data_IF_559903432888
#
_entry.id   IF_559903432888
#
_cell.length_a   1.000
_cell.length_b   1.000
_cell.length_c   1.000
_cell.angle_alpha   90.00
_cell.angle_beta   90.00
_cell.angle_gamma   90.00
#
_symmetry.space_group_name_H-M   'P 1'
#
loop_
_entity.id
_entity.type
_entity.pdbx_description
1 polymer ?
#
# COMPACT_ATOMS: atom_id res chain seq x y z
N UNK A 1 -31.41 4.99 0.61
CA UNK A 1 -32.54 3.58 0.56
C UNK A 1 -31.85 3.01 -0.82
N UNK A 2 -30.59 3.26 -1.75
CA UNK A 2 -29.63 2.71 -2.56
C UNK A 2 -28.24 2.14 -1.64
N UNK A 3 -28.14 2.34 -0.40
CA UNK A 3 -27.00 1.50 0.18
C UNK A 3 -27.66 0.40 0.88
N UNK A 4 -29.12 0.45 1.17
CA UNK A 4 -29.38 -1.00 2.25
C UNK A 4 -29.41 -1.60 0.98
N UNK A 5 -29.81 -1.78 -0.20
CA UNK A 5 -30.25 -2.68 -1.16
C UNK A 5 -29.03 -3.17 -1.52
N UNK A 6 -27.93 -2.03 -1.78
CA UNK A 6 -26.54 -2.97 -2.11
C UNK A 6 -25.78 -3.52 -1.32
N UNK A 7 -26.11 -2.98 -0.27
CA UNK A 7 -25.42 -3.81 1.56
C UNK A 7 -26.07 -5.59 1.17
N UNK A 8 -27.57 -5.75 1.55
CA UNK A 8 -28.26 -6.84 1.52
C UNK A 8 -27.51 -7.59 -0.06
N UNK A 9 -27.40 -7.24 -1.37
CA UNK A 9 -27.11 -7.77 -2.26
C UNK A 9 -25.82 -8.47 -2.40
N UNK A 10 -25.06 -7.74 -1.58
CA UNK A 10 -23.66 -8.15 -1.03
C UNK A 10 -23.26 -9.31 0.08
N UNK A 11 -24.23 -9.10 1.01
CA UNK A 11 -24.70 -10.43 1.97
C UNK A 11 -24.88 -11.57 1.51
N UNK A 12 -26.03 -11.37 0.52
CA UNK A 12 -26.34 -12.74 0.06
C UNK A 12 -25.56 -13.23 -1.00
N UNK A 13 -25.00 -12.62 -1.96
CA UNK A 13 -24.11 -13.02 -3.22
C UNK A 13 -23.28 -13.65 -2.89
N UNK A 14 -22.40 -12.88 -1.50
CA UNK A 14 -20.89 -13.00 -1.04
C UNK A 14 -20.51 -14.62 -0.42
N UNK A 15 -21.22 -15.15 0.30
CA UNK A 15 -21.22 -16.09 0.59
C UNK A 15 -21.50 -17.29 -0.43
N UNK A 16 -22.32 -17.34 -1.30
CA UNK A 16 -22.15 -17.74 -2.78
C UNK A 16 -21.10 -17.98 -3.86
N UNK A 17 -20.75 -16.68 -3.44
CA UNK A 17 -19.26 -16.24 -4.43
C UNK A 17 -18.60 -17.45 -3.97
N UNK A 18 -18.06 -16.86 -2.49
CA UNK A 18 -16.65 -17.83 -2.03
C UNK A 18 -17.16 -19.15 -2.05
N UNK A 19 -17.97 -19.75 -1.81
CA UNK A 19 -18.11 -21.20 -2.18
C UNK A 19 -18.02 -21.52 -3.37
N UNK A 20 -18.50 -20.84 -4.15
CA UNK A 20 -18.43 -21.27 -6.00
C UNK A 20 -16.80 -21.40 -6.22
N UNK A 21 -16.22 -19.77 -5.84
CA UNK A 21 -15.03 -19.47 -6.00
C UNK A 21 -14.06 -20.09 -6.18
N UNK A 22 -13.87 -21.10 -5.09
CA UNK A 22 -12.78 -22.52 -4.33
C UNK A 22 -12.79 -23.19 -5.19
N UNK A 23 -14.07 -23.37 -6.68
CA UNK A 23 -13.92 -24.80 -7.35
C UNK A 23 -14.16 -24.21 -8.81
N UNK A 24 -14.40 -23.29 -9.37
CA UNK A 24 -14.84 -22.85 -10.35
C UNK A 24 -13.35 -21.46 -10.86
N UNK A 25 -12.65 -20.92 -9.65
CA UNK A 25 -12.25 -20.09 -10.66
C UNK A 25 -10.36 -20.52 -10.00
N UNK A 26 -9.26 -20.56 -11.02
CA UNK A 26 -7.60 -21.02 -10.86
C UNK A 26 -7.47 -19.89 -10.02
N UNK A 27 -6.90 -19.89 -8.77
CA UNK A 27 -6.75 -18.72 -7.98
C UNK A 27 -4.78 -18.96 -7.80
N UNK A 28 -4.49 -18.06 -8.44
CA UNK A 28 -2.98 -17.93 -7.83
C UNK A 28 -2.45 -16.59 -7.19
N UNK A 29 -0.99 -17.09 -7.02
CA UNK A 29 -0.65 -16.29 -5.64
C UNK A 29 -0.96 -17.10 -3.94
N UNK A 30 -1.62 -17.54 -3.99
CA UNK A 30 -2.11 -18.62 -2.65
C UNK A 30 -0.91 -18.95 -2.08
N UNK A 31 -1.07 -19.31 -1.13
CA UNK A 31 -1.39 -18.84 -0.27
C UNK A 31 -1.19 -17.83 0.44
N UNK A 32 -2.28 -16.24 1.09
CA UNK A 32 -2.08 -15.18 0.92
C UNK A 32 -2.49 -14.97 2.51
N UNK A 33 -2.23 -13.59 2.99
CA UNK A 33 -2.70 -13.02 4.04
C UNK A 33 -2.55 -11.76 4.00
N UNK A 34 -3.39 -11.11 4.83
CA UNK A 34 -3.20 -9.49 4.86
C UNK A 34 -3.79 -9.09 5.97
N UNK A 35 -3.00 -7.72 6.50
CA UNK A 35 -3.06 -7.43 7.93
C UNK A 35 -2.87 -6.43 7.83
N UNK A 36 -3.42 -5.60 8.77
CA UNK A 36 -3.50 -3.86 8.79
C UNK A 36 -2.32 -3.27 9.76
N UNK A 37 -1.35 -2.45 8.99
CA UNK A 37 -0.36 -1.87 9.91
C UNK A 37 0.02 -0.75 9.63
N UNK A 38 -0.06 0.08 10.39
CA UNK A 38 0.94 1.82 10.07
C UNK A 38 1.81 1.81 10.12
N UNK A 39 2.35 3.02 9.83
CA UNK A 39 4.06 3.83 9.57
C UNK A 39 4.38 3.27 10.89
N UNK A 40 5.77 3.04 10.85
CA UNK A 40 6.54 2.59 11.50
C UNK A 40 6.52 0.82 11.89
N UNK A 41 5.77 -0.08 11.60
CA UNK A 41 5.15 -0.84 11.65
C UNK A 41 5.28 -2.19 10.90
N UNK A 42 5.39 -1.54 9.05
CA UNK A 42 5.33 -2.38 8.43
C UNK A 42 7.03 -2.67 8.18
N UNK A 43 8.06 -1.99 8.54
CA UNK A 43 9.18 -2.36 8.21
C UNK A 43 9.21 -3.02 9.41
N UNK A 44 9.11 -2.76 10.62
CA UNK A 44 9.69 -4.01 11.84
C UNK A 44 9.03 -5.52 11.56
N UNK A 45 7.52 -5.53 10.77
CA UNK A 45 6.95 -7.06 10.45
C UNK A 45 8.09 -7.85 9.19
N UNK A 46 8.16 -6.67 8.25
CA UNK A 46 9.40 -7.10 7.22
C UNK A 46 10.28 -7.66 7.45
N UNK A 47 11.00 -6.98 8.41
CA UNK A 47 12.28 -7.54 8.96
C UNK A 47 12.18 -8.50 9.95
N UNK A 48 11.39 -9.08 10.39
CA UNK A 48 10.92 -10.43 11.16
C UNK A 48 10.24 -11.76 10.43
N UNK A 49 9.78 -11.01 9.02
CA UNK A 49 9.11 -12.09 8.21
C UNK A 49 10.76 -12.58 7.96
N UNK A 50 11.96 -11.73 7.47
CA UNK A 50 13.26 -11.95 6.62
C UNK A 50 13.74 -13.11 7.72
N UNK A 51 14.07 -12.33 9.44
CA UNK A 51 14.73 -13.27 10.02
C UNK A 51 13.67 -14.60 10.63
N UNK A 52 12.77 -14.41 10.26
CA UNK A 52 12.19 -16.04 9.82
C UNK A 52 12.60 -16.80 9.15
N UNK A 53 12.44 -16.67 8.20
CA UNK A 53 13.25 -17.11 6.77
C UNK A 53 14.54 -17.54 7.24
N UNK A 54 15.29 -16.56 7.46
CA UNK A 54 17.11 -16.84 8.29
C UNK A 54 17.07 -17.99 8.82
N UNK A 55 16.02 -18.02 9.90
CA UNK A 55 16.57 -18.94 11.30
C UNK A 55 16.02 -20.45 10.63
N UNK A 56 15.41 -20.27 9.49
CA UNK A 56 14.57 -21.82 8.65
C UNK A 56 13.30 -21.64 9.48
N UNK A 57 12.07 -21.08 10.34
CA UNK A 57 10.61 -20.98 10.89
C UNK A 57 10.46 -20.96 9.90
N UNK A 58 10.36 -20.21 8.51
CA UNK A 58 9.86 -20.07 7.30
C UNK A 58 10.02 -20.80 6.32
N UNK A 59 10.08 -21.94 5.53
CA UNK A 59 10.31 -22.66 4.24
C UNK A 59 10.68 -22.24 3.06
N UNK A 60 10.22 -21.13 2.89
CA UNK A 60 10.31 -20.16 1.73
C UNK A 60 10.52 -19.02 1.72
N UNK A 61 11.26 -18.03 1.23
CA UNK A 61 10.63 -16.47 0.91
C UNK A 61 9.33 -15.49 1.00
N UNK A 62 9.15 -14.92 1.71
CA UNK A 62 8.05 -14.25 1.82
C UNK A 62 7.94 -12.68 0.72
N UNK A 63 7.19 -12.87 0.39
CA UNK A 63 6.57 -11.66 -1.11
C UNK A 63 5.48 -11.06 0.19
N UNK A 64 5.87 -9.28 0.17
CA UNK A 64 5.22 -8.59 0.99
C UNK A 64 5.25 -7.43 0.08
N UNK A 65 3.91 -7.16 0.07
CA UNK A 65 3.44 -6.25 -1.05
C UNK A 65 2.15 -5.65 -0.08
N UNK A 66 1.34 -4.35 -0.98
CA UNK A 66 0.38 -3.39 -0.24
C UNK A 66 -0.41 -3.16 -1.42
N UNK A 67 -1.76 -2.55 -1.16
CA UNK A 67 -2.65 -2.21 -1.78
C UNK A 67 -2.30 -1.05 -2.82
N UNK A 68 -2.68 -0.93 -4.18
CA UNK A 68 -2.55 -0.02 -4.98
C UNK A 68 -2.92 1.61 -4.37
N UNK A 69 -4.03 0.78 -3.64
CA UNK A 69 -5.08 2.32 -3.44
C UNK A 69 -4.29 2.59 -1.57
N UNK A 70 -3.00 2.57 -1.29
CA UNK A 70 -2.29 2.78 0.03
C UNK A 70 -2.39 4.71 -0.49
N UNK A 71 -2.09 4.88 0.88
CA UNK A 71 -2.40 5.82 1.19
C UNK A 71 -1.70 7.37 0.02
N UNK A 72 -0.35 6.67 0.21
CA UNK A 72 0.57 7.77 -0.70
C UNK A 72 0.88 7.25 -2.40
N UNK A 73 -0.41 6.12 -2.76
CA UNK A 73 -0.18 5.74 -3.94
C UNK A 73 -0.76 5.91 -4.96
N UNK A 74 -2.06 6.75 -4.92
CA UNK A 74 -2.97 6.59 -5.71
C UNK A 74 -3.92 8.14 -5.92
N UNK A 75 -3.87 8.14 -7.16
CA UNK A 75 -4.36 9.55 -7.98
C UNK A 75 -5.43 9.66 -8.71
N UNK A 76 -6.56 8.87 -8.25
CA UNK A 76 -7.81 8.79 -8.94
C UNK A 76 -9.21 9.19 -8.45
N UNK A 77 -9.23 10.40 -9.49
CA UNK A 77 -11.13 11.41 -8.69
C UNK A 77 -12.17 10.99 -9.37
N UNK A 78 -12.00 10.05 -9.67
CA UNK A 78 -13.49 9.74 -10.43
C UNK A 78 -13.45 8.00 -10.40
N UNK A 79 -12.37 7.60 -9.86
CA UNK A 79 -12.59 5.99 -9.63
C UNK A 79 -11.84 5.91 -8.18
N UNK A 80 -12.44 4.95 -7.17
CA UNK A 80 -11.84 4.47 -5.69
C UNK A 80 -10.57 6.03 -5.33
N UNK A 81 -11.48 7.14 -5.30
CA UNK A 81 -10.99 8.31 -4.75
C UNK A 81 -10.69 8.13 -3.16
N UNK A 82 -9.86 8.76 -2.82
CA UNK A 82 -9.34 9.08 -1.27
C UNK A 82 -10.31 10.17 -0.90
N UNK A 83 -11.04 10.87 -1.49
CA UNK A 83 -11.30 12.00 -1.51
C UNK A 83 -10.68 13.32 -0.61
N UNK A 84 -9.65 13.52 -0.92
CA UNK A 84 -8.39 14.14 -0.39
C UNK A 84 -8.81 15.63 0.14
N UNK A 85 -8.63 16.16 1.45
CA UNK A 85 -9.59 17.53 1.77
C UNK A 85 -8.68 18.75 0.57
N UNK A 86 -7.60 18.53 -0.27
CA UNK A 86 -6.66 19.23 -0.78
C UNK A 86 -7.15 19.22 -2.06
N UNK A 87 -7.85 18.28 -3.03
CA UNK A 87 -8.34 17.95 -4.09
C UNK A 87 -6.69 17.30 -4.85
N UNK A 88 -5.87 16.85 -4.12
CA UNK A 88 -4.93 15.89 -4.52
C UNK A 88 -4.66 14.47 -5.25
N UNK A 89 -6.18 13.92 -5.08
CA UNK A 89 -6.72 13.23 -6.24
C UNK A 89 -6.43 13.37 -7.29
N UNK A 90 -6.36 14.63 -7.94
CA UNK A 90 -6.12 14.65 -9.06
C UNK A 90 -4.52 15.25 -9.67
N UNK A 91 -3.98 14.50 -8.58
CA UNK A 91 -2.27 15.25 -8.42
C UNK A 91 -1.89 14.09 -9.09
N UNK A 92 -1.57 13.58 -10.29
CA UNK A 92 -0.58 12.56 -10.34
C UNK A 92 0.75 12.28 -10.34
N UNK A 93 1.61 13.41 -9.26
CA UNK A 93 2.60 13.37 -8.72
C UNK A 93 2.79 12.37 -7.42
N UNK A 94 2.09 12.31 -7.13
CA UNK A 94 1.81 11.56 -5.83
C UNK A 94 2.31 9.77 -5.85
N UNK A 95 1.07 9.58 -6.46
CA UNK A 95 1.59 7.91 -7.24
C UNK A 95 3.04 7.94 -8.16
N UNK A 96 3.43 9.02 -8.58
CA UNK A 96 4.58 8.45 -9.46
C UNK A 96 5.89 8.80 -8.41
N UNK A 97 5.73 9.77 -7.81
CA UNK A 97 7.14 9.97 -6.26
C UNK A 97 6.81 8.90 -5.47
N UNK A 98 5.98 8.04 -5.44
CA UNK A 98 5.72 7.10 -4.33
C UNK A 98 5.99 5.93 -4.88
N UNK A 99 6.34 5.50 -6.66
CA UNK A 99 6.77 4.50 -7.52
C UNK A 99 8.35 4.99 -7.61
N UNK A 100 8.75 6.04 -7.62
CA UNK A 100 10.42 6.36 -7.81
C UNK A 100 10.82 6.31 -6.41
N UNK A 101 10.28 6.70 -4.85
CA UNK A 101 10.77 6.16 -3.87
C UNK A 101 11.22 4.74 -3.61
N UNK A 102 9.57 4.06 -4.11
CA UNK A 102 10.06 2.71 -3.87
C UNK A 102 11.18 2.02 -4.43
N UNK A 103 11.53 2.60 -5.37
CA UNK A 103 12.32 2.09 -6.70
C UNK A 103 13.48 2.20 -6.07
N UNK A 104 14.00 3.39 -5.71
CA UNK A 104 15.39 4.01 -4.81
C UNK A 104 15.16 3.35 -3.63
N UNK A 105 14.29 3.12 -2.73
CA UNK A 105 14.93 2.20 -1.43
C UNK A 105 14.88 0.75 -1.94
N UNK A 106 14.93 0.26 -2.88
CA UNK A 106 14.76 -1.11 -3.23
C UNK A 106 14.03 -2.10 -3.43
N UNK A 107 13.20 -1.82 -3.67
CA UNK A 107 12.12 -2.56 -3.87
C UNK A 107 12.05 -3.71 -4.98
N UNK A 108 11.63 -4.91 -4.71
CA UNK A 108 11.68 -5.81 -5.84
C UNK A 108 11.22 -5.91 -6.75
N UNK A 109 9.63 -5.30 -6.79
CA UNK A 109 8.96 -5.04 -7.75
C UNK A 109 8.13 -3.81 -7.69
N UNK A 110 8.28 -2.67 -8.77
CA UNK A 110 7.18 -1.66 -8.75
C UNK A 110 6.49 -1.87 -9.75
N UNK A 111 5.39 -1.47 -10.02
CA UNK A 111 4.36 -0.75 -10.69
C UNK A 111 3.48 0.39 -10.74
N UNK A 112 3.06 0.88 -11.91
CA UNK A 112 2.34 1.81 -12.16
C UNK A 112 1.26 1.45 -13.02
N UNK A 113 0.14 1.72 -12.41
CA UNK A 113 -1.64 1.28 -13.10
C UNK A 113 -1.98 2.72 -13.57
N UNK A 114 -2.50 2.74 -14.64
CA UNK A 114 -3.16 4.00 -15.32
C UNK A 114 -3.97 3.95 -16.11
N UNK A 115 -5.38 4.38 -15.91
CA UNK A 115 -6.38 4.86 -16.56
C UNK A 115 -7.66 4.18 -15.79
N UNK A 116 -7.57 2.55 -14.95
CA UNK A 116 -8.88 2.06 -14.29
C UNK A 116 -10.23 1.94 -14.84
N UNK A 117 -10.00 2.28 -16.53
CA UNK A 117 -11.44 2.25 -16.99
C UNK A 117 -12.08 3.47 -16.78
N UNK A 118 -11.45 4.42 -16.85
CA UNK A 118 -11.64 5.97 -16.83
C UNK A 118 -10.77 6.96 -17.63
N UNK A 119 -10.41 6.55 -18.68
CA UNK A 119 -9.24 7.24 -19.02
C UNK A 119 -7.94 7.50 -18.63
N UNK A 120 -6.87 7.64 -19.20
CA UNK A 120 -6.04 7.76 -19.45
C UNK A 120 -5.53 9.22 -18.60
N UNK A 121 -4.54 9.33 -17.26
CA UNK A 121 -4.26 10.15 -16.33
C UNK A 121 -5.63 10.79 -15.87
N UNK A 122 -6.34 9.55 -15.45
CA UNK A 122 -7.76 10.16 -14.42
C UNK A 122 -8.08 8.91 -13.81
N UNK A 123 -6.89 7.82 -13.30
CA UNK A 123 -6.79 6.74 -12.15
C UNK A 123 -5.27 6.52 -12.26
N UNK A 124 -4.22 6.98 -11.62
CA UNK A 124 -3.01 6.54 -11.67
C UNK A 124 -2.49 5.92 -10.04
N UNK A 125 -1.96 4.48 -9.71
CA UNK A 125 -1.40 3.70 -8.93
C UNK A 125 -0.08 2.99 -9.08
N UNK A 126 0.27 3.49 -7.88
CA UNK A 126 1.54 2.73 -7.45
C UNK A 126 1.96 2.02 -7.15
N UNK A 127 1.88 0.59 -7.55
CA UNK A 127 2.11 -0.66 -6.27
C UNK A 127 3.56 -0.97 -6.07
N UNK A 128 3.95 -1.86 -5.03
CA UNK A 128 5.53 -2.37 -5.01
C UNK A 128 5.51 -3.76 -4.24
N UNK A 129 6.58 -4.77 -4.42
CA UNK A 129 6.44 -5.76 -3.39
C UNK A 129 8.04 -5.73 -3.17
N UNK A 130 8.61 -6.53 -2.18
CA UNK A 130 9.70 -6.52 -1.22
C UNK A 130 9.61 -7.89 -1.23
N UNK A 131 10.70 -8.99 -0.79
CA UNK A 131 10.95 -10.17 -0.89
C UNK A 131 12.02 -10.31 0.27
N UNK A 132 11.65 -10.82 1.36
CA UNK A 132 12.00 -11.45 2.70
C UNK A 132 12.40 -12.97 2.19
N UNK A 133 13.79 -12.76 1.84
CA UNK A 133 14.79 -14.11 2.00
C UNK A 133 15.46 -14.62 2.33
N UNK A 134 16.03 -14.30 4.18
CA UNK A 134 16.42 -14.12 4.92
C UNK A 134 17.66 -13.65 4.65
N UNK A 135 18.44 -13.05 3.89
CA UNK A 135 19.77 -12.27 3.58
C UNK A 135 19.66 -10.95 4.00
N UNK A 136 20.79 -10.61 4.60
CA UNK A 136 21.08 -9.16 4.96
C UNK A 136 21.02 -8.05 4.17
N UNK A 137 21.04 -8.01 3.12
CA UNK A 137 20.43 -7.27 1.79
C UNK A 137 18.59 -7.32 1.54
N UNK A 138 18.30 -8.46 1.74
CA UNK A 138 16.36 -8.39 1.96
C UNK A 138 16.42 -7.37 2.96
N UNK A 139 16.64 -7.51 4.17
CA UNK A 139 16.74 -6.90 5.66
C UNK A 139 16.66 -5.56 4.73
N UNK A 140 18.06 -4.84 4.68
CA UNK A 140 18.52 -3.56 4.28
C UNK A 140 17.04 -3.15 3.37
N UNK A 141 16.69 -3.81 2.30
CA UNK A 141 15.79 -3.40 1.41
C UNK A 141 14.45 -3.37 1.89
N UNK A 142 14.08 -4.04 2.67
CA UNK A 142 13.07 -4.01 3.65
C UNK A 142 12.67 -2.65 4.10
N UNK A 143 13.86 -2.75 5.28
CA UNK A 143 13.44 -1.34 6.51
C UNK A 143 13.62 0.14 5.39
N UNK A 144 14.20 -0.33 4.29
CA UNK A 144 14.03 1.08 3.66
C UNK A 144 12.87 0.96 2.89
N UNK A 145 12.37 0.06 2.16
CA UNK A 145 11.26 0.54 1.32
C UNK A 145 9.85 0.12 1.95
N UNK A 146 9.44 -0.61 3.53
CA UNK A 146 8.34 -0.53 3.93
C UNK A 146 8.46 0.79 4.83
N UNK A 147 9.75 1.16 5.26
CA UNK A 147 9.55 3.16 5.73
C UNK A 147 9.35 3.96 5.06
N UNK A 148 9.85 4.34 3.77
CA UNK A 148 9.66 5.42 2.61
C UNK A 148 8.19 5.02 1.75
N UNK A 149 7.76 3.92 1.90
CA UNK A 149 6.49 3.60 1.05
C UNK A 149 5.32 4.07 1.52
N UNK A 150 5.15 3.82 3.09
CA UNK A 150 4.13 4.16 4.17
C UNK A 150 4.11 5.63 4.41
N UNK A 151 5.32 6.46 4.56
CA UNK A 151 6.10 7.44 4.71
C UNK A 151 5.53 8.30 3.73
N UNK A 152 5.10 8.33 2.41
CA UNK A 152 4.22 9.17 1.81
C UNK A 152 3.02 8.98 1.40
N UNK A 153 2.77 8.20 2.18
CA UNK A 153 1.38 8.71 2.50
C UNK A 153 0.99 9.38 4.09
N UNK A 154 1.76 9.53 4.49
CA UNK A 154 1.76 10.35 5.84
C UNK A 154 2.45 11.88 5.17
N UNK A 155 3.20 12.00 4.50
CA UNK A 155 3.75 12.78 4.11
C UNK A 155 2.41 14.16 3.00
N UNK A 156 1.73 13.17 2.24
CA UNK A 156 0.60 13.97 1.44
C UNK A 156 -0.78 14.15 2.57
N UNK A 157 -0.70 13.37 3.56
CA UNK A 157 -1.82 13.39 4.23
C UNK A 157 -1.17 15.10 4.94
N UNK A 158 -0.02 14.71 5.90
CA UNK A 158 0.07 15.82 6.12
C UNK A 158 0.24 17.46 5.57
N UNK A 159 0.49 17.10 4.13
CA UNK A 159 0.62 18.20 3.49
C UNK A 159 -0.91 19.02 3.01
N UNK A 160 -2.16 17.94 2.43
CA UNK A 160 -3.26 18.10 2.61
C UNK A 160 -3.86 18.83 3.91
N UNK A 161 -3.33 18.56 5.11
CA UNK A 161 -3.43 19.44 6.41
C UNK A 161 -4.37 18.43 7.53
N UNK A 162 -4.51 17.43 7.16
CA UNK A 162 -4.95 16.23 8.38
C UNK A 162 -3.90 15.99 9.63
N UNK A 163 -4.30 16.25 10.46
CA UNK A 163 -3.94 17.24 11.71
C UNK A 163 -3.16 15.56 12.08
N UNK A 164 -3.95 14.53 12.43
CA UNK A 164 -3.21 13.00 12.41
C UNK A 164 -2.13 12.34 11.55
N UNK A 165 -2.10 12.95 10.32
CA UNK A 165 -1.16 12.77 9.95
C UNK A 165 0.39 13.92 10.29
N UNK A 166 0.05 14.77 10.45
CA UNK A 166 1.27 15.98 11.14
C UNK A 166 1.04 15.64 12.72
N UNK A 167 0.68 14.95 13.59
CA UNK A 167 1.33 14.20 14.45
C UNK A 167 1.91 13.22 14.48
N UNK A 168 1.51 11.98 13.98
CA UNK A 168 2.12 11.03 13.12
C UNK A 168 3.73 11.49 12.42
N UNK A 169 3.72 12.44 11.97
CA UNK A 169 4.97 12.96 11.52
C UNK A 169 5.97 13.25 12.38
N UNK A 170 5.11 13.90 13.49
CA UNK A 170 6.08 14.48 14.47
C UNK A 170 6.80 13.54 15.98
N UNK A 171 5.92 12.66 15.88
CA UNK A 171 6.12 11.44 16.68
C UNK A 171 6.95 10.28 16.22
N UNK A 172 7.31 10.18 15.26
CA UNK A 172 7.71 9.56 14.19
C UNK A 172 8.42 9.69 13.75
N UNK A 173 9.75 11.54 13.96
CA UNK A 173 10.69 11.74 13.03
C UNK A 173 10.58 11.65 11.90
N UNK A 174 9.57 11.60 11.51
CA UNK A 174 9.37 12.67 9.89
C UNK A 174 9.67 13.77 9.77
N UNK A 175 10.60 14.43 8.77
CA UNK A 175 10.82 15.25 8.70
C UNK A 175 10.17 16.22 7.20
N UNK A 176 9.08 17.39 7.95
CA UNK A 176 8.37 17.95 6.72
C UNK A 176 9.06 19.60 6.55
N UNK A 177 9.79 19.64 5.93
CA UNK A 177 10.64 20.82 6.08
C UNK A 177 9.87 22.21 6.02
N UNK A 178 8.81 22.15 4.87
CA UNK A 178 7.78 23.06 4.61
C UNK A 178 6.78 23.35 5.99
N UNK A 179 6.91 22.42 7.10
CA UNK A 179 6.19 22.54 8.32
C UNK A 179 7.19 22.99 9.16
N UNK A 180 8.32 23.17 9.52
CA UNK A 180 9.25 23.25 10.88
C UNK A 180 9.69 24.84 10.60
N UNK A 181 8.51 25.50 10.20
CA UNK A 181 9.08 26.99 10.61
C UNK A 181 8.26 27.60 11.97
#
# INVERSE_FOLDING_TARGET
ATTETYTLSLHDALPIWLTLAGRAVPFQGLPARVCWLGYGERDRAGLRFNEMVAAGELSAPIAIGRDHLDAGSVASPYRETEAMADGSDAIADWPLLNALVNTASGASWVSIHHGGGVGIGRSLHAGQVCIADGTDLAARKLERALTNDPGTGVLRHADAGYSRATEVAARRGLRIPMRES
#
